data_IF_222765519856
#
_entry.id   IF_222765519856
#
_cell.length_a   1.000
_cell.length_b   1.000
_cell.length_c   1.000
_cell.angle_alpha   90.00
_cell.angle_beta   90.00
_cell.angle_gamma   90.00
#
_symmetry.space_group_name_H-M   'P 1'
#
loop_
_entity.id
_entity.type
_entity.pdbx_description
1 polymer ?
#
# COMPACT_ATOMS: atom_id res chain seq x y z
N UNK A 1 -5.28 -6.56 -7.11
CA UNK A 1 -4.90 -5.52 -7.01
C UNK A 1 -2.85 -5.96 -7.39
N UNK A 2 -2.53 -5.72 -5.63
CA UNK A 2 -1.66 -6.25 -6.20
C UNK A 2 -1.02 -7.66 -6.36
N UNK A 3 -1.33 -8.57 -6.57
CA UNK A 3 -1.08 -9.78 -7.08
C UNK A 3 -1.45 -9.74 -8.67
N UNK A 4 -2.20 -8.92 -9.41
CA UNK A 4 -2.36 -8.77 -10.88
C UNK A 4 -0.75 -7.87 -11.04
N UNK A 5 -0.41 -6.54 -9.88
CA UNK A 5 0.61 -6.23 -10.14
C UNK A 5 2.00 -6.55 -10.39
N UNK A 6 2.22 -7.45 -9.75
CA UNK A 6 3.10 -8.58 -9.64
C UNK A 6 3.00 -9.48 -10.72
N UNK A 7 2.11 -9.70 -11.28
CA UNK A 7 2.41 -10.11 -12.53
C UNK A 7 2.66 -9.69 -13.93
N UNK A 8 2.37 -8.70 -13.90
CA UNK A 8 3.03 -7.71 -14.66
C UNK A 8 4.10 -6.90 -14.36
N UNK A 9 4.48 -7.08 -13.50
CA UNK A 9 5.93 -6.48 -13.01
C UNK A 9 6.83 -7.27 -11.88
N UNK A 10 7.72 -8.48 -12.01
CA UNK A 10 8.38 -9.27 -10.62
C UNK A 10 8.38 -8.25 -9.92
N UNK A 11 9.43 -7.39 -10.23
CA UNK A 11 10.08 -6.46 -9.60
C UNK A 11 8.96 -5.53 -8.13
N UNK A 12 7.93 -5.57 -8.76
CA UNK A 12 6.71 -5.15 -7.55
C UNK A 12 6.13 -6.51 -6.48
N UNK A 13 6.66 -7.74 -6.52
CA UNK A 13 7.12 -8.71 -5.45
C UNK A 13 7.37 -7.72 -3.88
N UNK A 14 8.39 -6.94 -4.16
CA UNK A 14 8.89 -6.68 -2.81
C UNK A 14 7.55 -5.82 -2.24
N UNK A 15 6.60 -5.42 -2.55
CA UNK A 15 5.74 -4.52 -2.27
C UNK A 15 4.66 -5.33 -1.83
N UNK A 16 4.58 -6.46 -1.79
CA UNK A 16 3.37 -8.07 -1.15
C UNK A 16 2.94 -7.30 0.06
N UNK A 17 3.90 -7.52 0.51
CA UNK A 17 3.84 -7.58 2.54
C UNK A 17 3.65 -6.24 2.60
N UNK A 18 4.27 -4.97 2.05
CA UNK A 18 3.65 -3.77 2.55
C UNK A 18 2.48 -3.57 2.05
N UNK A 19 1.88 -4.03 0.83
CA UNK A 19 0.64 -3.94 0.67
C UNK A 19 -0.38 -4.54 1.26
N UNK A 20 -0.16 -5.74 1.95
CA UNK A 20 -0.86 -6.61 2.54
C UNK A 20 -0.73 -5.96 4.55
N UNK A 21 0.35 -5.12 4.65
CA UNK A 21 0.32 -4.29 6.02
C UNK A 21 -1.01 -3.26 5.68
N UNK A 22 -0.57 -2.34 4.59
CA UNK A 22 -1.85 -1.19 4.17
C UNK A 22 -4.14 -1.58 3.95
N UNK A 23 -3.53 -2.61 3.44
CA UNK A 23 -4.67 -3.34 2.86
C UNK A 23 -5.74 -3.82 4.10
N UNK A 24 -5.03 -4.20 5.60
CA UNK A 24 -6.01 -4.11 6.30
C UNK A 24 -6.53 -3.12 7.42
N UNK A 25 -6.35 -1.69 6.73
CA UNK A 25 -7.33 -0.56 7.09
C UNK A 25 -8.14 -0.06 6.25
N UNK A 26 -8.20 -0.53 5.10
CA UNK A 26 -8.70 -0.22 3.92
C UNK A 26 -10.52 -0.29 3.80
N UNK A 27 -11.00 -1.51 4.73
CA UNK A 27 -12.19 -1.53 5.20
C UNK A 27 -12.59 -1.02 6.60
N UNK A 28 -11.70 -1.17 7.57
CA UNK A 28 -12.10 -0.45 8.77
C UNK A 28 -11.90 1.06 9.01
N UNK A 29 -11.27 1.70 7.99
CA UNK A 29 -11.19 3.14 7.91
C UNK A 29 -12.50 4.05 6.94
N UNK A 30 -12.93 3.19 6.46
CA UNK A 30 -14.18 3.53 5.34
C UNK A 30 -15.81 3.93 5.85
N UNK A 31 -16.00 2.75 7.18
CA UNK A 31 -17.37 2.30 7.43
C UNK A 31 -17.37 2.65 8.96
N UNK A 32 -18.31 3.14 9.22
CA UNK A 32 -18.55 2.95 11.16
C UNK A 32 -18.49 1.88 11.27
N UNK A 33 -17.44 1.81 12.01
CA UNK A 33 -17.82 0.03 13.14
C UNK A 33 -18.39 0.02 14.46
N UNK A 34 -18.89 -1.11 15.24
CA UNK A 34 -19.62 -0.89 16.53
C UNK A 34 -18.36 -0.40 17.43
N UNK A 35 -17.35 -0.77 17.11
CA UNK A 35 -16.19 -0.46 17.76
C UNK A 35 -15.09 -0.01 16.65
N UNK A 36 -14.74 1.64 17.41
CA UNK A 36 -13.44 2.22 16.42
C UNK A 36 -12.13 1.05 16.52
N UNK A 37 -11.50 1.93 15.45
CA UNK A 37 -10.41 1.23 14.82
C UNK A 37 -9.19 2.30 15.95
N UNK A 38 -8.49 1.45 16.42
CA UNK A 38 -7.52 2.41 17.19
C UNK A 38 -6.02 1.94 16.34
N UNK A 39 -5.24 3.18 15.49
CA UNK A 39 -4.49 3.19 14.80
C UNK A 39 -3.54 3.65 15.26
N UNK A 40 -2.04 3.23 16.11
CA UNK A 40 -0.95 4.11 16.49
C UNK A 40 -0.57 4.74 15.54
N UNK A 41 0.25 6.10 15.88
CA UNK A 41 0.91 7.04 14.89
C UNK A 41 2.30 6.20 14.21
N UNK A 42 2.50 4.93 14.74
CA UNK A 42 3.67 4.01 13.81
C UNK A 42 3.11 3.73 12.79
N UNK A 43 1.73 2.87 12.68
CA UNK A 43 0.96 1.90 12.78
C UNK A 43 0.55 3.22 10.80
N UNK A 44 -0.26 4.58 11.34
CA UNK A 44 -0.38 5.67 11.11
C UNK A 44 0.91 5.80 9.41
N UNK A 45 1.95 6.21 10.40
CA UNK A 45 3.12 6.75 9.21
C UNK A 45 3.68 5.34 9.29
N UNK A 46 3.94 4.34 9.37
CA UNK A 46 4.46 3.03 8.03
C UNK A 46 3.36 3.02 6.75
N UNK A 47 2.19 3.03 6.96
CA UNK A 47 1.05 3.38 5.88
C UNK A 47 1.46 4.47 4.93
N UNK A 48 1.95 5.29 5.34
CA UNK A 48 2.05 6.63 4.62
C UNK A 48 3.58 6.37 3.64
N UNK A 49 4.27 5.61 4.54
CA UNK A 49 5.59 5.47 4.01
C UNK A 49 5.53 4.93 2.88
N UNK A 50 4.82 3.40 2.90
CA UNK A 50 4.57 2.53 2.17
C UNK A 50 3.42 2.89 0.71
N UNK A 51 3.07 3.96 1.15
CA UNK A 51 2.24 4.49 -0.38
C UNK A 51 3.36 5.25 -1.18
N UNK A 52 3.98 6.50 0.10
CA UNK A 52 5.09 7.08 -0.67
C UNK A 52 6.38 5.97 -1.69
N UNK A 53 6.44 5.30 -1.30
CA UNK A 53 7.83 3.91 -1.72
C UNK A 53 6.59 3.08 -2.89
N UNK A 54 5.56 2.82 -3.04
CA UNK A 54 5.33 2.67 -4.53
C UNK A 54 4.83 3.52 -5.11
N UNK A 55 4.15 4.61 -4.68
CA UNK A 55 4.10 6.35 -5.66
C UNK A 55 5.87 5.97 -5.89
N UNK A 56 6.71 6.14 -5.45
CA UNK A 56 7.62 6.42 -6.73
C UNK A 56 8.55 5.69 -7.15
N UNK A 57 8.36 4.67 -6.97
CA UNK A 57 8.34 3.41 -7.58
C UNK A 57 7.48 3.26 -8.79
N UNK A 58 6.30 3.61 -8.79
CA UNK A 58 5.04 3.31 -10.53
C UNK A 58 5.83 5.21 -11.27
N UNK A 59 6.06 5.73 -10.01
CA UNK A 59 6.30 7.47 -10.81
C UNK A 59 7.90 7.05 -11.55
N UNK A 60 8.97 6.13 -11.43
CA UNK A 60 9.90 5.61 -11.91
C UNK A 60 9.53 4.63 -13.76
N UNK A 61 8.51 4.09 -13.24
CA UNK A 61 8.61 3.12 -14.16
C UNK A 61 7.63 4.09 -15.36
N UNK A 62 7.02 4.84 -15.33
CA UNK A 62 6.54 5.57 -15.75
C UNK A 62 7.38 6.82 -16.92
N UNK A 63 8.30 7.52 -15.70
CA UNK A 63 9.34 7.95 -16.33
C UNK A 63 9.87 7.37 -17.13
N UNK A 64 10.72 6.43 -17.08
CA UNK A 64 11.13 5.14 -18.29
C UNK A 64 10.75 4.67 -19.32
N UNK A 65 9.36 4.93 -19.39
CA UNK A 65 8.64 4.66 -20.65
C UNK A 65 8.45 5.52 -21.41
N UNK A 66 8.90 7.07 -21.18
CA UNK A 66 8.51 8.07 -22.36
C UNK A 66 9.92 7.90 -23.30
#
# INVERSE_FOLDING_TARGET
MCKLAQGHDVSFKKYIKDCGFANKYYIETRYPADSPLIVSDYEAGECVKIAEEIYNYIMIIISNKQ
#
